data_IF_078876819213
#
_entry.id   IF_078876819213
#
_cell.length_a   1.000
_cell.length_b   1.000
_cell.length_c   1.000
_cell.angle_alpha   90.00
_cell.angle_beta   90.00
_cell.angle_gamma   90.00
#
_symmetry.space_group_name_H-M   'P 1'
#
loop_
_entity.id
_entity.type
_entity.pdbx_description
1 polymer ?
#
# COMPACT_ATOMS: atom_id res chain seq x y z
N UNK A 1 -21.58 49.14 -7.54
CA UNK A 1 -20.58 48.72 -6.17
C UNK A 1 -20.13 47.24 -6.53
N UNK A 2 -18.93 47.52 -6.11
CA UNK A 2 -17.48 46.16 -6.09
C UNK A 2 -17.33 45.76 -5.12
N UNK A 3 -17.56 44.70 -4.82
CA UNK A 3 -17.13 43.95 -3.34
C UNK A 3 -15.71 43.60 -3.53
N UNK A 4 -14.90 44.18 -2.80
CA UNK A 4 -13.48 44.32 -3.03
C UNK A 4 -13.11 42.62 -1.93
N UNK A 5 -12.57 41.79 -1.88
CA UNK A 5 -11.84 40.91 -1.22
C UNK A 5 -11.43 41.04 0.01
N UNK A 6 -12.14 39.69 0.66
CA UNK A 6 -11.96 39.44 2.19
C UNK A 6 -11.07 38.98 2.41
N UNK A 7 -9.80 38.87 2.76
CA UNK A 7 -8.51 38.29 3.56
C UNK A 7 -8.74 37.27 4.71
N UNK A 8 -8.53 36.07 4.16
CA UNK A 8 -7.98 34.87 4.70
C UNK A 8 -7.22 35.04 6.15
N UNK A 9 -7.96 35.47 7.03
CA UNK A 9 -7.43 35.37 8.55
C UNK A 9 -7.26 33.82 8.90
N UNK A 10 -5.65 33.54 8.61
CA UNK A 10 -5.02 32.34 9.27
C UNK A 10 -4.90 33.06 10.45
N UNK A 11 -5.18 32.83 11.67
CA UNK A 11 -4.35 32.81 13.00
C UNK A 11 -5.17 31.90 14.37
N UNK A 12 -4.00 31.10 15.08
CA UNK A 12 -4.83 30.80 15.99
C UNK A 12 -5.14 29.34 16.29
N UNK A 13 -4.94 27.94 16.04
CA UNK A 13 -4.81 27.45 16.64
C UNK A 13 -3.10 26.56 16.80
N UNK A 14 -2.38 27.21 17.28
CA UNK A 14 -0.64 26.62 17.43
C UNK A 14 -0.77 27.48 18.71
N UNK A 15 -1.43 27.43 19.56
CA UNK A 15 -1.19 27.47 21.49
C UNK A 15 -1.84 26.68 22.28
N UNK A 16 -1.50 25.46 22.72
CA UNK A 16 -2.20 25.11 23.51
C UNK A 16 -1.59 23.25 23.16
N UNK A 17 -0.17 22.85 23.22
CA UNK A 17 0.04 21.49 24.37
C UNK A 17 1.59 21.64 23.84
N UNK A 18 2.56 22.37 25.15
CA UNK A 18 3.67 22.04 25.43
C UNK A 18 3.84 20.92 26.57
N UNK A 19 3.39 19.70 25.81
CA UNK A 19 3.83 19.12 26.81
C UNK A 19 5.12 17.88 25.86
N UNK A 20 6.02 18.20 26.46
CA UNK A 20 7.83 17.53 25.97
C UNK A 20 7.75 16.21 25.08
N UNK A 21 7.81 16.29 23.82
CA UNK A 21 8.51 15.09 22.92
C UNK A 21 9.80 15.48 22.61
N UNK A 22 10.92 15.36 22.93
CA UNK A 22 12.15 16.03 22.41
C UNK A 22 12.25 15.46 21.08
N UNK A 23 12.76 16.02 20.12
CA UNK A 23 13.45 15.74 18.89
C UNK A 23 15.08 15.14 19.19
N UNK A 24 14.75 13.98 18.66
CA UNK A 24 16.12 12.80 18.87
C UNK A 24 16.48 12.71 17.25
N UNK A 25 17.80 12.88 16.70
CA UNK A 25 18.68 12.80 15.73
C UNK A 25 18.59 11.22 15.13
N UNK A 26 18.72 11.56 13.81
CA UNK A 26 18.62 10.20 13.10
C UNK A 26 20.08 9.00 13.34
N UNK A 27 20.36 9.00 14.49
CA UNK A 27 21.42 7.85 14.67
C UNK A 27 22.08 7.67 16.31
N UNK A 28 20.36 7.65 16.70
CA UNK A 28 20.58 6.61 17.93
C UNK A 28 19.52 4.92 17.73
N UNK A 29 20.93 4.31 18.02
CA UNK A 29 20.45 2.83 18.12
C UNK A 29 19.90 2.59 19.28
N UNK A 30 18.35 2.57 19.19
CA UNK A 30 17.59 2.53 20.69
C UNK A 30 17.38 0.68 20.80
N UNK A 31 18.20 0.06 21.09
CA UNK A 31 17.90 -1.46 21.43
C UNK A 31 16.81 -1.44 22.25
N UNK A 32 15.51 -1.17 22.20
CA UNK A 32 14.50 -1.93 23.21
C UNK A 32 14.35 -3.35 22.86
N UNK A 33 15.35 -3.85 23.46
CA UNK A 33 14.90 -5.43 23.95
C UNK A 33 14.06 -5.93 24.99
N UNK A 34 13.12 -6.49 24.69
CA UNK A 34 11.98 -6.31 24.98
C UNK A 34 11.81 -6.74 26.75
N UNK A 35 10.92 -5.77 27.30
CA UNK A 35 10.04 -5.70 28.27
C UNK A 35 9.19 -5.10 28.26
N UNK A 36 7.69 -5.94 28.35
CA UNK A 36 6.62 -5.63 29.31
C UNK A 36 5.61 -4.05 28.64
N UNK A 37 4.92 -4.29 27.69
CA UNK A 37 4.11 -2.95 27.45
C UNK A 37 2.77 -3.66 27.72
N UNK A 38 2.48 -4.98 27.94
CA UNK A 38 0.86 -5.37 28.04
C UNK A 38 1.02 -6.07 29.96
N UNK A 39 0.57 -4.73 30.40
CA UNK A 39 0.41 -5.28 32.07
C UNK A 39 -1.13 -5.07 32.30
N UNK A 40 -1.56 -6.82 31.38
CA UNK A 40 -2.64 -7.11 31.53
C UNK A 40 -2.59 -8.25 33.32
N UNK A 41 -2.79 -7.49 34.19
CA UNK A 41 -2.74 -8.58 35.49
C UNK A 41 -3.69 -9.41 35.30
N UNK A 42 -3.22 -10.30 35.02
CA UNK A 42 -4.37 -11.73 35.10
C UNK A 42 -3.96 -12.98 36.30
N UNK A 43 -4.99 -12.03 37.42
CA UNK A 43 -4.78 -13.38 38.21
C UNK A 43 -5.52 -14.26 37.75
N UNK A 44 -4.45 -15.22 37.68
CA UNK A 44 -5.37 -17.13 37.37
C UNK A 44 -5.76 -16.98 39.14
N UNK A 45 -6.87 -17.38 39.30
CA UNK A 45 -7.39 -18.25 40.61
C UNK A 45 -7.79 -19.24 39.58
N UNK A 46 -6.77 -20.69 40.09
CA UNK A 46 -7.01 -21.94 40.01
C UNK A 46 -7.70 -22.69 40.12
N UNK A 47 -9.09 -22.51 40.85
CA UNK A 47 -10.01 -22.87 41.21
C UNK A 47 -11.38 -23.11 40.70
N UNK A 48 -11.35 -22.76 39.22
CA UNK A 48 -12.77 -23.21 38.83
C UNK A 48 -12.48 -24.15 37.64
N UNK A 49 -12.65 -25.48 37.92
CA UNK A 49 -13.37 -26.44 36.56
C UNK A 49 -14.52 -25.78 36.18
N UNK A 50 -13.90 -25.32 34.71
CA UNK A 50 -14.59 -25.11 33.57
C UNK A 50 -15.09 -26.11 33.00
N UNK A 51 -16.63 -27.06 32.98
CA UNK A 51 -16.79 -28.37 32.22
C UNK A 51 -17.30 -27.14 31.03
N UNK A 52 -17.38 -27.62 29.85
CA UNK A 52 -17.74 -27.66 28.69
C UNK A 52 -17.99 -26.23 28.06
N UNK A 53 -16.69 -25.46 28.12
CA UNK A 53 -17.07 -24.10 27.50
C UNK A 53 -15.79 -23.86 26.46
N UNK A 54 -16.20 -24.25 25.19
CA UNK A 54 -14.87 -24.26 23.62
C UNK A 54 -14.10 -22.60 24.98
N UNK A 55 -12.48 -23.34 24.66
CA UNK A 55 -11.50 -22.16 25.29
C UNK A 55 -11.79 -20.44 24.50
N UNK A 56 -12.19 -19.79 25.49
CA UNK A 56 -12.13 -18.68 24.85
C UNK A 56 -10.88 -17.45 24.04
N UNK A 57 -9.93 -18.61 24.75
CA UNK A 57 -8.79 -18.30 23.62
C UNK A 57 -8.13 -18.60 22.39
N UNK A 58 -9.03 -19.98 21.70
CA UNK A 58 -8.96 -20.64 20.98
C UNK A 58 -9.58 -19.78 19.75
N UNK A 59 -10.94 -19.30 20.24
CA UNK A 59 -11.79 -18.67 19.24
C UNK A 59 -11.40 -17.65 19.07
N UNK A 60 -10.73 -16.76 20.24
CA UNK A 60 -10.10 -15.10 19.42
C UNK A 60 -8.57 -15.43 18.25
N UNK A 61 -8.05 -16.57 18.82
CA UNK A 61 -6.82 -16.87 18.22
C UNK A 61 -7.12 -17.38 16.44
N UNK A 62 -8.59 -18.01 16.35
CA UNK A 62 -8.89 -18.58 14.94
C UNK A 62 -9.75 -17.55 14.43
N UNK A 63 -10.31 -16.55 15.31
CA UNK A 63 -10.57 -15.38 14.43
C UNK A 63 -9.64 -14.44 13.74
N UNK A 64 -8.05 -13.93 14.18
CA UNK A 64 -7.26 -13.08 13.51
C UNK A 64 -6.78 -14.15 12.73
N UNK A 65 -6.65 -15.37 12.49
CA UNK A 65 -6.14 -16.26 11.56
C UNK A 65 -7.25 -15.81 10.44
N UNK A 66 -7.92 -15.75 10.39
CA UNK A 66 -9.37 -16.17 9.25
C UNK A 66 -9.29 -14.78 9.22
N UNK A 67 -9.14 -13.67 9.65
CA UNK A 67 -8.91 -12.05 8.88
C UNK A 67 -7.89 -11.85 8.56
N UNK A 68 -6.33 -12.40 8.61
CA UNK A 68 -5.69 -12.22 8.21
C UNK A 68 -5.35 -13.20 7.24
N UNK A 69 -5.99 -14.09 6.90
CA UNK A 69 -6.38 -14.39 5.91
C UNK A 69 -6.86 -13.88 4.86
N UNK A 70 -8.29 -13.51 5.05
CA UNK A 70 -9.06 -12.68 4.81
C UNK A 70 -8.42 -11.12 4.03
N UNK A 71 -7.79 -10.54 4.91
CA UNK A 71 -6.88 -9.36 4.20
C UNK A 71 -6.14 -9.98 3.60
N UNK A 72 -5.07 -11.13 3.47
CA UNK A 72 -3.93 -11.64 2.37
C UNK A 72 -5.07 -11.66 0.83
N UNK A 73 -6.04 -12.09 0.93
CA UNK A 73 -7.28 -12.57 -0.66
C UNK A 73 -7.44 -11.45 -0.92
N UNK A 74 -8.00 -10.40 -0.28
CA UNK A 74 -8.05 -9.29 -0.52
C UNK A 74 -6.93 -8.16 -1.11
N UNK A 75 -6.43 -8.39 -0.64
CA UNK A 75 -4.98 -7.81 -1.37
C UNK A 75 -4.73 -8.30 -2.56
N UNK A 76 -4.47 -9.69 -2.30
CA UNK A 76 -4.23 -10.03 -3.87
C UNK A 76 -4.66 -9.28 -4.88
N UNK A 77 -6.52 -9.73 -4.48
CA UNK A 77 -7.73 -9.36 -5.41
C UNK A 77 -7.19 -7.61 -5.95
N UNK A 78 -7.13 -6.95 -4.94
CA UNK A 78 -6.58 -5.26 -5.05
C UNK A 78 -5.54 -5.02 -5.90
N UNK A 79 -4.22 -5.75 -6.32
CA UNK A 79 -3.42 -5.69 -6.75
C UNK A 79 -3.56 -6.77 -8.36
N UNK A 80 -4.32 -7.33 -8.16
CA UNK A 80 -4.79 -8.11 -9.59
C UNK A 80 -4.53 -9.17 -10.40
N UNK A 81 -3.99 -9.56 -8.68
CA UNK A 81 -3.80 -11.33 -8.80
C UNK A 81 -4.51 -12.22 -9.25
N UNK A 82 -4.44 -13.17 -9.91
CA UNK A 82 -5.04 -14.60 -10.05
C UNK A 82 -5.57 -14.86 -8.71
N UNK A 83 -6.81 -15.29 -8.30
CA UNK A 83 -7.40 -15.58 -7.51
C UNK A 83 -7.88 -16.93 -7.54
N UNK A 84 -7.86 -17.87 -6.49
CA UNK A 84 -8.57 -19.27 -6.51
C UNK A 84 -10.00 -19.07 -6.86
N UNK A 85 -11.24 -20.06 -7.10
CA UNK A 85 -12.52 -20.18 -6.89
C UNK A 85 -13.05 -20.19 -5.33
N UNK A 86 -11.98 -21.05 -4.93
CA UNK A 86 -11.84 -21.24 -3.60
C UNK A 86 -11.43 -19.84 -2.30
N UNK A 87 -10.76 -19.77 -3.13
CA UNK A 87 -9.92 -17.91 -2.01
C UNK A 87 -11.20 -17.35 -2.46
N UNK A 88 -12.05 -16.79 -3.33
CA UNK A 88 -12.89 -16.12 -3.48
C UNK A 88 -14.39 -16.65 -2.93
N UNK A 89 -14.66 -17.92 -2.91
CA UNK A 89 -15.75 -18.24 -2.07
C UNK A 89 -15.67 -18.34 -0.24
N UNK A 90 -14.14 -18.30 -0.36
CA UNK A 90 -13.68 -18.00 1.09
C UNK A 90 -14.05 -16.90 1.81
N UNK A 91 -13.68 -15.88 1.02
CA UNK A 91 -13.36 -14.10 1.01
C UNK A 91 -15.20 -13.69 1.27
N UNK A 92 -15.76 -14.15 0.18
CA UNK A 92 -17.27 -14.34 0.23
C UNK A 92 -17.99 -14.36 1.49
N UNK A 93 -17.22 -15.33 1.85
CA UNK A 93 -18.32 -16.32 3.29
C UNK A 93 -17.67 -15.41 4.62
N UNK A 94 -16.45 -15.47 4.80
CA UNK A 94 -15.81 -14.61 5.75
C UNK A 94 -15.89 -13.66 6.10
N UNK A 95 -15.80 -12.76 5.26
CA UNK A 95 -15.71 -11.41 4.83
C UNK A 95 -15.88 -10.64 3.55
N UNK A 96 -17.76 -10.62 3.66
CA UNK A 96 -17.93 -9.71 2.02
C UNK A 96 -17.52 -8.32 1.79
N UNK A 97 -17.55 -7.41 2.74
CA UNK A 97 -16.91 -6.38 3.20
C UNK A 97 -16.10 -6.15 2.14
N UNK A 98 -14.93 -7.21 2.89
CA UNK A 98 -13.54 -6.86 2.24
C UNK A 98 -13.47 -7.01 0.58
N UNK A 99 -14.19 -8.47 0.38
CA UNK A 99 -14.66 -8.44 -1.29
C UNK A 99 -14.99 -7.31 -1.53
N UNK A 100 -15.77 -6.28 -1.29
CA UNK A 100 -16.31 -5.52 -1.93
C UNK A 100 -15.71 -4.41 -2.49
N UNK A 101 -14.48 -4.27 -1.26
CA UNK A 101 -13.88 -3.07 -1.06
C UNK A 101 -12.23 -3.41 -2.32
N UNK A 102 -11.92 -4.54 -2.09
CA UNK A 102 -11.07 -4.94 -2.55
C UNK A 102 -11.33 -4.49 -4.04
N UNK A 103 -12.46 -5.50 -4.63
CA UNK A 103 -12.92 -5.23 -6.12
C UNK A 103 -13.05 -4.12 -6.69
N UNK A 104 -13.44 -2.94 -5.56
CA UNK A 104 -13.44 -1.44 -5.85
C UNK A 104 -12.25 -0.81 -6.20
N UNK A 105 -11.00 -1.32 -4.67
CA UNK A 105 -9.43 -0.96 -5.70
C UNK A 105 -9.22 -1.54 -6.86
N UNK A 106 -9.13 -3.09 -7.43
CA UNK A 106 -9.10 -3.77 -8.35
C UNK A 106 -9.42 -2.71 -9.37
N UNK A 107 -10.50 -1.88 -9.79
CA UNK A 107 -11.55 -1.41 -11.18
C UNK A 107 -10.93 -0.44 -10.66
N UNK A 108 -10.46 0.18 -10.09
CA UNK A 108 -9.86 1.62 -9.68
C UNK A 108 -8.41 1.21 -10.38
N UNK A 109 -7.49 0.61 -9.95
CA UNK A 109 -6.35 -0.39 -10.43
C UNK A 109 -5.97 0.07 -12.24
N UNK A 110 -7.36 -0.94 -12.17
CA UNK A 110 -7.63 -0.72 -14.18
C UNK A 110 -7.76 0.15 -14.98
N UNK A 111 -8.52 0.88 -14.04
CA UNK A 111 -8.61 2.77 -14.65
C UNK A 111 -7.34 3.28 -14.71
N UNK A 112 -6.42 3.57 -13.69
CA UNK A 112 -5.31 3.81 -13.72
C UNK A 112 -4.04 3.48 -14.75
N UNK A 113 -4.13 2.05 -14.74
CA UNK A 113 -3.19 1.64 -15.43
C UNK A 113 -3.89 1.74 -16.95
N UNK A 114 -5.06 1.93 -17.54
CA UNK A 114 -5.47 2.61 -18.94
C UNK A 114 -4.86 4.05 -18.83
N UNK A 115 -5.45 4.90 -18.16
CA UNK A 115 -4.52 5.78 -18.03
C UNK A 115 -2.73 6.40 -18.27
N UNK A 116 -2.21 5.33 -17.88
CA UNK A 116 -0.80 5.51 -17.81
C UNK A 116 -0.67 4.58 -19.41
N UNK A 117 -1.19 3.68 -19.68
CA UNK A 117 -0.94 3.32 -21.35
C UNK A 117 -1.52 4.51 -22.22
N UNK A 118 -2.22 5.63 -21.95
CA UNK A 118 -2.50 6.26 -22.64
C UNK A 118 -1.61 7.57 -22.86
N UNK A 119 -1.01 7.61 -21.52
CA UNK A 119 -0.05 9.20 -21.28
C UNK A 119 1.25 8.99 -22.21
N UNK A 120 1.81 10.03 -22.74
CA UNK A 120 1.99 10.27 -23.97
C UNK A 120 4.17 10.53 -23.39
N UNK A 121 4.33 11.08 -22.28
CA UNK A 121 4.98 11.21 -21.75
C UNK A 121 5.44 10.30 -20.53
N UNK A 122 6.69 10.01 -20.11
CA UNK A 122 7.27 9.71 -19.01
C UNK A 122 6.76 10.51 -17.36
N UNK A 123 7.11 11.62 -17.71
CA UNK A 123 6.53 12.19 -17.07
C UNK A 123 5.02 12.40 -16.28
N UNK A 124 3.94 12.80 -17.80
CA UNK A 124 2.81 12.66 -17.54
C UNK A 124 2.05 10.56 -16.68
N UNK A 125 2.97 9.70 -17.32
CA UNK A 125 2.53 8.65 -16.44
C UNK A 125 3.10 8.38 -14.75
N UNK A 126 3.95 9.43 -14.62
CA UNK A 126 4.05 9.86 -13.16
C UNK A 126 3.26 10.74 -12.31
N UNK A 127 2.96 11.59 -13.22
CA UNK A 127 2.25 12.19 -12.43
C UNK A 127 0.78 11.70 -11.92
N UNK A 128 0.44 10.56 -13.16
CA UNK A 128 -0.93 10.08 -13.08
C UNK A 128 -1.09 9.02 -11.56
N UNK A 129 0.02 8.09 -11.71
CA UNK A 129 0.86 7.38 -10.29
C UNK A 129 0.71 8.34 -9.28
N UNK A 130 1.30 9.26 -8.82
CA UNK A 130 1.14 10.37 -7.90
C UNK A 130 -0.11 10.73 -7.69
N UNK A 131 -0.92 10.95 -8.69
CA UNK A 131 -2.33 11.23 -8.30
C UNK A 131 -3.14 10.15 -7.30
N UNK A 132 -2.87 9.45 -8.21
CA UNK A 132 -3.21 7.58 -7.42
C UNK A 132 -2.96 7.55 -6.24
N UNK A 133 -1.42 7.82 -6.02
CA UNK A 133 -1.39 7.36 -4.64
C UNK A 133 -1.65 8.78 -3.36
N UNK A 134 -1.88 9.96 -3.94
CA UNK A 134 -2.12 10.82 -2.90
C UNK A 134 -3.78 10.42 -3.03
N UNK A 135 -4.73 9.99 -3.61
CA UNK A 135 -6.41 9.58 -3.96
C UNK A 135 -6.09 7.92 -2.88
N UNK A 136 -5.18 7.69 -3.17
CA UNK A 136 -5.07 6.42 -1.97
C UNK A 136 -4.80 6.27 -0.25
N UNK A 137 -4.37 7.60 -0.37
CA UNK A 137 -3.68 8.26 1.09
C UNK A 137 -5.23 8.89 1.37
N UNK A 138 -5.81 9.75 0.61
CA UNK A 138 -6.90 10.25 1.31
C UNK A 138 -8.13 9.19 1.92
N UNK A 139 -8.24 8.05 0.44
CA UNK A 139 -9.23 7.13 1.17
C UNK A 139 -8.58 6.48 2.44
N UNK A 140 -7.39 6.04 2.78
CA UNK A 140 -6.95 5.74 4.04
C UNK A 140 -7.19 7.13 5.57
N UNK A 141 -6.86 7.63 4.98
CA UNK A 141 -6.94 8.68 6.26
C UNK A 141 -8.19 9.00 6.78
N UNK A 142 -9.44 9.17 5.10
CA UNK A 142 -10.36 10.44 5.79
C UNK A 142 -11.80 9.58 5.35
N UNK A 143 -11.74 8.34 4.71
CA UNK A 143 -12.81 7.75 3.95
C UNK A 143 -13.14 6.35 4.63
N UNK A 144 -12.21 5.12 4.08
CA UNK A 144 -12.50 4.13 4.44
C UNK A 144 -11.11 3.48 4.79
N UNK A 145 -10.48 3.30 6.13
CA UNK A 145 -9.10 3.09 5.51
C UNK A 145 -9.00 1.21 5.12
N UNK A 146 -9.99 0.64 5.34
CA UNK A 146 -9.63 -1.53 4.51
C UNK A 146 -9.56 -0.53 3.61
N UNK A 147 -10.77 -0.17 2.49
CA UNK A 147 -10.10 0.28 1.05
C UNK A 147 -9.51 0.85 0.50
N UNK A 148 -9.01 1.98 1.53
CA UNK A 148 -7.65 3.08 1.15
C UNK A 148 -6.09 2.01 1.49
N UNK A 149 -6.14 1.51 2.16
CA UNK A 149 -4.82 0.09 2.19
C UNK A 149 -5.04 -0.48 1.23
N UNK A 150 -6.09 -1.12 0.79
CA UNK A 150 -6.49 -1.97 -0.44
C UNK A 150 -5.98 -1.25 -1.82
N UNK A 151 -6.37 0.34 -2.04
CA UNK A 151 -5.69 0.77 -2.87
C UNK A 151 -4.99 1.05 -3.03
N UNK A 152 -3.94 0.97 -1.98
CA UNK A 152 -2.46 1.63 -1.58
C UNK A 152 -1.44 0.35 -2.63
N UNK A 153 -1.93 -0.86 -1.82
CA UNK A 153 -1.42 -2.06 -2.26
C UNK A 153 -1.59 -2.24 -4.32
N UNK A 154 -2.91 -1.62 -4.65
CA UNK A 154 -2.87 -1.98 -5.79
C UNK A 154 -2.45 -0.68 -6.46
N UNK A 155 -2.05 0.83 -6.34
CA UNK A 155 -1.29 1.85 -6.59
C UNK A 155 0.39 1.44 -6.52
N UNK A 156 1.03 0.62 -5.28
CA UNK A 156 2.26 0.05 -5.01
C UNK A 156 2.44 -0.78 -6.81
N UNK A 157 1.37 -1.75 -6.60
CA UNK A 157 1.91 -2.64 -7.85
C UNK A 157 1.93 -1.93 -9.17
N UNK A 158 1.05 -0.70 -9.61
CA UNK A 158 1.13 0.01 -10.62
C UNK A 158 2.64 0.57 -10.61
N UNK A 159 3.19 1.17 -9.61
CA UNK A 159 4.72 2.06 -9.78
C UNK A 159 5.28 0.82 -9.89
N UNK A 160 5.41 -0.45 -9.66
CA UNK A 160 6.45 -1.71 -9.44
C UNK A 160 6.23 -1.98 -11.03
N UNK A 161 4.77 -2.01 -11.98
CA UNK A 161 5.14 -2.78 -12.84
C UNK A 161 5.60 -1.87 -14.11
N UNK A 162 5.14 -0.75 -13.79
CA UNK A 162 6.02 0.72 -14.44
C UNK A 162 7.05 0.69 -14.43
N UNK A 163 8.17 0.65 -13.38
CA UNK A 163 9.22 0.79 -12.96
C UNK A 163 9.94 -0.12 -13.70
N UNK A 164 9.46 -1.33 -13.37
CA UNK A 164 10.29 -2.76 -14.50
C UNK A 164 9.81 -3.03 -15.74
N UNK A 165 9.23 -2.15 -16.21
CA UNK A 165 8.71 -2.11 -18.11
C UNK A 165 9.99 -0.82 -18.56
N UNK A 166 10.76 0.29 -17.71
CA UNK A 166 10.97 1.10 -18.19
C UNK A 166 12.17 0.95 -17.84
N UNK A 167 12.60 -0.15 -16.98
CA UNK A 167 13.96 -0.46 -17.16
C UNK A 167 14.58 -1.29 -18.51
N UNK A 168 13.63 -2.08 -18.54
CA UNK A 168 13.70 -3.01 -19.65
C UNK A 168 13.91 -2.47 -20.99
N UNK A 169 13.08 -1.31 -21.79
CA UNK A 169 13.12 -0.37 -22.44
C UNK A 169 14.46 0.33 -22.78
N UNK A 170 14.92 0.60 -21.65
CA UNK A 170 16.74 0.89 -21.68
C UNK A 170 17.71 0.10 -21.79
N UNK A 171 17.47 -1.25 -21.01
CA UNK A 171 18.37 -2.19 -21.46
C UNK A 171 18.42 -2.87 -23.23
N UNK A 172 17.58 -2.86 -23.85
CA UNK A 172 16.97 -2.97 -25.14
C UNK A 172 17.74 -1.87 -26.16
N UNK A 173 17.72 -0.56 -25.58
CA UNK A 173 18.51 0.33 -26.33
C UNK A 173 19.59 0.57 -26.38
N UNK A 174 20.74 -0.15 -25.55
CA UNK A 174 22.23 -0.23 -25.35
C UNK A 174 22.63 -1.63 -25.88
N UNK A 175 21.81 -2.31 -26.48
CA UNK A 175 22.31 -3.87 -27.09
C UNK A 175 22.43 -3.54 -28.48
N UNK A 176 21.42 -2.78 -28.97
CA UNK A 176 21.25 -2.00 -30.35
C UNK A 176 22.39 -1.04 -30.72
N UNK A 177 22.89 -0.60 -29.68
CA UNK A 177 24.58 -0.15 -30.14
C UNK A 177 25.31 -0.58 -30.24
N UNK A 178 25.74 -2.03 -29.65
CA UNK A 178 26.86 -2.41 -29.81
C UNK A 178 27.10 -3.36 -31.18
N UNK A 179 25.61 -3.49 -31.98
CA UNK A 179 26.26 -4.25 -33.02
C UNK A 179 26.38 -3.74 -34.36
N UNK A 180 26.50 -1.97 -34.40
CA UNK A 180 26.71 -1.16 -35.48
C UNK A 180 28.00 -1.03 -35.91
N UNK A 181 29.18 -1.13 -34.62
CA UNK A 181 30.04 -0.69 -34.93
C UNK A 181 31.63 -2.12 -35.30
N UNK A 182 31.18 -2.82 -35.81
CA UNK A 182 32.02 -3.57 -36.65
C UNK A 182 32.13 -3.93 -38.61
N UNK A 183 31.72 -3.32 -38.98
CA UNK A 183 32.36 -2.89 -40.52
C UNK A 183 33.20 -2.20 -40.81
N UNK A 184 34.13 -2.33 -41.19
CA UNK A 184 35.10 -1.23 -42.58
C UNK A 184 36.19 -0.84 -41.52
N UNK A 185 37.09 -1.65 -41.77
CA UNK A 185 38.57 -1.83 -41.64
C UNK A 185 38.84 -1.32 -42.83
N UNK A 186 39.73 -0.43 -43.11
CA UNK A 186 40.04 0.37 -44.59
C UNK A 186 41.48 -0.45 -44.53
N UNK A 187 41.42 -1.52 -45.39
CA UNK A 187 43.08 -1.61 -45.92
C UNK A 187 43.69 -0.30 -46.55
N UNK A 188 44.35 -0.05 -45.66
CA UNK A 188 45.56 0.99 -46.41
C UNK A 188 47.04 -0.14 -46.61
N UNK A 189 47.10 -0.32 -47.52
CA UNK A 189 48.12 -0.82 -48.03
C UNK A 189 49.34 0.31 -48.46
N UNK A 190 50.33 0.73 -47.98
CA UNK A 190 51.32 1.20 -48.15
C UNK A 190 52.19 0.77 -49.24
#
# INVERSE_FOLDING_TARGET
MRITGSQFKFNNFMQDNKRNIGFKPWNSKTIISGQNIFGFNIKQNKDKKVDNGGNIGDMMSKKIRDDIIADKIAKKIARGENITAEERAMLMEMAPDKLEKAMQASKRRKEIESRIKTAKTKKEAREIILQARVEAKIAFDKIDKVYGEYFMEAVNKIEEDYSKKNIKDNDDITKLGTDKEKTKGIDIKL
#
